data_IF_957903684570
#
_entry.id   IF_957903684570
#
_cell.length_a   1.000
_cell.length_b   1.000
_cell.length_c   1.000
_cell.angle_alpha   90.00
_cell.angle_beta   90.00
_cell.angle_gamma   90.00
#
_symmetry.space_group_name_H-M   'P 1'
#
loop_
_entity.id
_entity.type
_entity.pdbx_description
1 polymer ?
#
# COMPACT_ATOMS: atom_id res chain seq x y z
N UNK A 1 65.20 -21.25 23.25
CA UNK A 1 63.96 -22.16 22.44
C UNK A 1 63.68 -20.82 21.42
N UNK A 2 64.33 -21.12 20.12
CA UNK A 2 63.46 -22.37 19.03
C UNK A 2 62.48 -22.32 18.41
N UNK A 3 61.99 -21.65 17.33
CA UNK A 3 61.87 -21.71 16.47
C UNK A 3 60.90 -22.52 16.00
N UNK A 4 59.76 -21.73 15.44
CA UNK A 4 58.97 -21.67 13.97
C UNK A 4 57.97 -21.10 13.64
N UNK A 5 58.06 -19.83 12.79
CA UNK A 5 57.90 -19.20 11.26
C UNK A 5 56.67 -19.56 10.77
N UNK A 6 56.37 -18.54 10.00
CA UNK A 6 55.83 -18.61 8.84
C UNK A 6 54.46 -19.39 8.13
N UNK A 7 52.83 -19.05 7.70
CA UNK A 7 52.89 -18.57 6.68
C UNK A 7 51.77 -17.36 6.37
N UNK A 8 52.12 -15.39 6.37
CA UNK A 8 51.10 -14.90 6.17
C UNK A 8 51.56 -14.78 4.55
N UNK A 9 51.09 -14.92 3.23
CA UNK A 9 51.01 -14.98 1.77
C UNK A 9 49.91 -15.31 1.28
N UNK A 10 49.49 -14.46 0.13
CA UNK A 10 48.67 -14.68 -0.92
C UNK A 10 47.38 -15.45 -0.87
N UNK A 11 46.30 -14.92 -1.35
CA UNK A 11 45.68 -14.23 -2.90
C UNK A 11 44.90 -12.97 -2.25
N UNK A 12 45.06 -12.17 -2.99
CA UNK A 12 44.23 -10.89 -3.49
C UNK A 12 44.38 -10.93 -4.96
N UNK A 13 43.40 -11.40 -5.39
CA UNK A 13 42.48 -11.32 -6.80
C UNK A 13 41.32 -10.26 -6.82
N UNK A 14 41.05 -9.73 -7.26
CA UNK A 14 40.21 -8.49 -8.44
C UNK A 14 40.03 -8.66 -9.86
N UNK A 15 38.95 -9.24 -10.14
CA UNK A 15 39.03 -9.11 -11.61
C UNK A 15 37.00 -9.38 -11.93
N UNK A 16 36.89 -8.64 -12.59
CA UNK A 16 35.42 -7.77 -12.91
C UNK A 16 34.70 -9.31 -14.25
N UNK A 17 33.79 -8.78 -14.66
CA UNK A 17 32.84 -9.15 -15.78
C UNK A 17 32.93 -10.57 -16.19
N UNK A 18 31.65 -11.18 -16.62
CA UNK A 18 30.07 -10.86 -17.34
C UNK A 18 29.18 -11.31 -16.83
N UNK A 19 28.08 -11.13 -16.18
CA UNK A 19 26.66 -11.22 -16.70
C UNK A 19 26.08 -10.53 -18.22
N UNK A 20 25.80 -11.46 -18.83
CA UNK A 20 25.40 -10.88 -19.89
C UNK A 20 23.68 -12.06 -20.12
N UNK A 21 22.99 -11.40 -18.92
CA UNK A 21 21.40 -12.39 -19.65
C UNK A 21 20.87 -11.58 -20.79
N UNK A 22 21.01 -12.07 -21.60
CA UNK A 22 20.13 -11.79 -23.23
C UNK A 22 18.38 -12.00 -22.61
N UNK A 23 18.07 -10.76 -22.13
CA UNK A 23 16.63 -10.91 -22.36
C UNK A 23 16.21 -11.12 -23.48
N UNK A 24 14.82 -11.56 -24.34
CA UNK A 24 14.40 -11.16 -25.76
C UNK A 24 13.64 -10.00 -25.40
N UNK A 25 13.47 -9.05 -26.01
CA UNK A 25 12.68 -7.76 -25.80
C UNK A 25 11.51 -7.88 -26.48
N UNK A 26 10.60 -7.68 -25.61
CA UNK A 26 9.00 -7.85 -25.75
C UNK A 26 8.97 -7.51 -27.46
N UNK A 27 7.89 -8.22 -27.91
CA UNK A 27 7.68 -8.05 -29.27
C UNK A 27 6.41 -7.22 -29.10
N UNK A 28 6.92 -6.01 -29.83
CA UNK A 28 5.84 -4.76 -29.82
C UNK A 28 4.60 -5.31 -30.60
N UNK A 29 3.94 -5.49 -29.79
CA UNK A 29 2.09 -5.89 -31.20
C UNK A 29 1.98 -4.37 -31.79
N UNK A 30 1.84 -4.71 -32.76
CA UNK A 30 1.17 -3.13 -33.87
C UNK A 30 0.28 -2.37 -34.01
N UNK A 31 0.12 -1.26 -33.14
CA UNK A 31 -1.24 -0.49 -32.92
C UNK A 31 -1.81 -0.46 -33.98
N UNK A 32 -3.49 -0.74 -33.44
CA UNK A 32 -4.26 -0.11 -35.12
C UNK A 32 -3.86 0.90 -35.90
N UNK A 33 -4.42 0.73 -37.10
CA UNK A 33 -3.71 2.50 -38.03
C UNK A 33 -4.98 3.36 -37.41
N UNK A 34 -5.05 4.35 -37.04
CA UNK A 34 -6.08 5.58 -36.69
C UNK A 34 -6.72 5.62 -38.76
N UNK A 35 -7.80 5.39 -38.77
CA UNK A 35 -8.25 5.73 -40.01
C UNK A 35 -8.29 7.61 -40.65
N UNK A 36 -8.22 7.92 -41.99
CA UNK A 36 -8.21 9.04 -41.70
C UNK A 36 -9.38 9.74 -41.89
N UNK A 37 -9.30 11.01 -41.31
CA UNK A 37 -10.26 11.77 -41.36
C UNK A 37 -10.47 12.36 -42.62
N UNK A 38 -11.68 12.43 -43.24
CA UNK A 38 -12.11 13.38 -44.48
C UNK A 38 -11.79 15.17 -44.66
N UNK A 39 -11.26 15.14 -45.56
CA UNK A 39 -10.73 16.41 -46.02
C UNK A 39 -11.75 17.38 -45.96
N UNK A 40 -11.87 18.63 -45.27
CA UNK A 40 -12.85 19.64 -45.22
C UNK A 40 -12.86 20.44 -46.80
N UNK A 41 -14.11 20.64 -47.43
CA UNK A 41 -14.15 21.15 -48.51
C UNK A 41 -13.66 22.82 -48.25
N UNK A 42 -13.48 23.94 -49.13
CA UNK A 42 -13.13 25.15 -49.16
C UNK A 42 -14.30 25.83 -49.60
N UNK A 43 -14.46 26.48 -48.67
CA UNK A 43 -16.42 27.56 -48.78
C UNK A 43 -14.94 28.93 -49.26
N UNK A 44 -15.72 29.77 -50.30
CA UNK A 44 -14.90 30.96 -50.92
C UNK A 44 -15.02 31.98 -49.74
N UNK A 45 -14.80 32.98 -49.74
CA UNK A 45 -14.53 33.97 -49.06
C UNK A 45 -16.08 34.85 -49.29
N UNK A 46 -16.31 35.43 -47.83
CA UNK A 46 -17.51 36.23 -47.58
C UNK A 46 -16.88 37.40 -47.53
N UNK A 47 -16.90 38.44 -47.97
CA UNK A 47 -16.47 40.25 -47.61
C UNK A 47 -17.17 40.60 -46.44
N UNK A 48 -16.06 40.73 -45.35
CA UNK A 48 -16.64 41.35 -44.25
C UNK A 48 -16.48 43.14 -44.49
N UNK A 49 -17.19 43.66 -43.96
CA UNK A 49 -17.79 45.50 -43.66
C UNK A 49 -16.18 45.61 -42.95
N UNK A 50 -16.24 46.89 -43.35
CA UNK A 50 -15.37 47.69 -42.73
C UNK A 50 -16.16 48.00 -41.35
N UNK A 51 -15.57 47.67 -40.21
CA UNK A 51 -15.53 47.92 -38.69
C UNK A 51 -14.91 49.46 -38.29
N UNK A 52 -15.54 50.19 -37.71
CA UNK A 52 -14.75 51.60 -37.22
C UNK A 52 -14.04 50.55 -35.74
N UNK A 53 -12.78 51.71 -35.69
CA UNK A 53 -11.72 51.38 -33.82
C UNK A 53 -12.58 51.69 -33.10
N UNK A 54 -13.22 51.00 -32.43
CA UNK A 54 -13.61 51.24 -30.89
C UNK A 54 -12.34 50.93 -29.81
N UNK A 55 -12.16 52.16 -28.95
CA UNK A 55 -10.78 51.65 -27.89
C UNK A 55 -10.64 51.06 -27.53
N UNK A 56 -9.69 49.88 -27.52
CA UNK A 56 -9.39 48.75 -27.16
C UNK A 56 -10.21 49.50 -25.33
N UNK A 57 -10.79 48.45 -24.30
CA UNK A 57 -10.75 48.56 -22.99
C UNK A 57 -9.12 48.42 -22.62
N UNK A 58 -8.69 49.36 -22.04
CA UNK A 58 -6.93 48.86 -20.96
C UNK A 58 -7.64 47.96 -20.29
N UNK A 59 -6.29 46.81 -21.11
CA UNK A 59 -5.99 45.38 -20.10
C UNK A 59 -6.23 45.50 -18.55
N UNK A 60 -7.18 45.35 -18.11
CA UNK A 60 -6.42 45.01 -16.53
C UNK A 60 -5.59 44.14 -16.58
N UNK A 61 -4.26 44.21 -15.29
CA UNK A 61 -3.48 43.65 -15.23
C UNK A 61 -3.44 42.79 -15.61
N UNK A 62 -3.03 41.22 -16.58
CA UNK A 62 -2.98 39.46 -16.51
C UNK A 62 -2.82 39.50 -15.20
N UNK A 63 -3.71 38.43 -14.35
CA UNK A 63 -3.38 37.69 -13.16
C UNK A 63 -1.63 37.28 -13.38
N UNK A 64 -0.79 37.62 -12.42
CA UNK A 64 0.43 37.17 -12.62
C UNK A 64 -0.05 35.52 -12.79
N UNK A 65 1.25 35.01 -13.91
CA UNK A 65 1.42 33.47 -13.94
C UNK A 65 1.69 32.63 -13.10
N UNK A 66 1.13 31.79 -12.74
CA UNK A 66 1.66 30.49 -11.90
C UNK A 66 3.48 30.31 -12.54
N UNK A 67 3.45 30.74 -13.65
CA UNK A 67 4.92 31.10 -13.48
C UNK A 67 6.03 31.79 -13.00
N UNK A 68 5.56 33.42 -12.87
CA UNK A 68 5.69 34.03 -12.02
C UNK A 68 6.33 33.46 -10.60
N UNK A 69 5.15 32.90 -10.07
CA UNK A 69 5.58 32.23 -8.65
C UNK A 69 6.39 30.92 -8.59
N UNK A 70 6.43 30.58 -9.17
CA UNK A 70 7.42 29.59 -9.89
C UNK A 70 8.64 29.88 -9.82
N UNK A 71 9.15 30.46 -10.83
CA UNK A 71 10.47 31.60 -10.53
C UNK A 71 10.74 32.14 -9.11
N UNK A 72 9.28 33.29 -8.37
CA UNK A 72 10.09 33.82 -7.63
C UNK A 72 10.20 32.60 -6.43
N UNK A 73 10.12 31.33 -6.18
CA UNK A 73 10.22 30.64 -4.89
C UNK A 73 11.72 29.82 -5.68
N UNK A 74 11.41 29.31 -6.95
CA UNK A 74 13.06 28.46 -7.50
C UNK A 74 14.06 29.89 -7.08
N UNK A 75 14.28 30.58 -7.01
CA UNK A 75 15.35 31.51 -7.33
C UNK A 75 15.95 32.03 -5.64
N UNK A 76 14.97 31.07 -4.89
CA UNK A 76 15.49 31.19 -3.04
C UNK A 76 15.70 29.84 -2.88
N UNK A 77 15.29 29.21 -3.90
CA UNK A 77 15.94 27.39 -3.29
C UNK A 77 17.54 27.18 -3.11
N UNK A 78 17.99 26.26 -2.25
CA UNK A 78 19.00 25.96 -2.06
C UNK A 78 19.41 25.80 -3.11
N UNK A 79 21.28 25.60 -3.34
CA UNK A 79 21.94 25.51 -4.87
C UNK A 79 21.89 23.65 -4.76
N UNK A 80 21.28 23.48 -6.27
CA UNK A 80 21.86 21.76 -6.29
C UNK A 80 23.26 21.68 -5.85
N UNK A 81 23.14 20.12 -5.35
CA UNK A 81 24.90 19.79 -4.68
C UNK A 81 25.55 19.53 -6.37
N UNK A 82 26.83 19.98 -5.93
CA UNK A 82 27.73 19.74 -7.15
C UNK A 82 28.19 18.15 -7.69
N UNK A 83 27.93 18.03 -8.89
CA UNK A 83 28.47 16.33 -9.59
C UNK A 83 29.63 15.90 -8.20
N UNK A 84 30.17 15.02 -8.17
CA UNK A 84 30.91 14.25 -7.69
C UNK A 84 32.05 14.08 -9.32
N UNK A 85 33.30 13.27 -9.33
CA UNK A 85 34.19 13.57 -10.22
C UNK A 85 33.36 12.47 -11.24
N UNK A 86 32.59 11.50 -10.55
CA UNK A 86 32.07 11.01 -11.85
C UNK A 86 30.70 11.48 -12.18
N UNK A 87 30.17 12.58 -12.22
CA UNK A 87 29.30 13.12 -12.68
C UNK A 87 28.15 12.42 -11.61
N UNK A 88 28.57 12.22 -10.57
CA UNK A 88 26.99 11.72 -9.73
C UNK A 88 27.07 12.51 -8.63
N UNK A 89 25.65 13.36 -9.06
CA UNK A 89 25.34 14.85 -7.65
C UNK A 89 24.16 13.63 -7.02
N UNK A 90 24.13 13.53 -5.80
CA UNK A 90 22.67 12.77 -5.07
C UNK A 90 22.03 13.70 -4.34
N UNK A 91 20.68 14.51 -4.45
CA UNK A 91 19.84 14.86 -3.64
C UNK A 91 19.95 16.54 -4.54
N UNK A 92 19.04 17.39 -3.74
CA UNK A 92 18.69 18.92 -3.98
C UNK A 92 17.59 18.34 -4.82
N UNK A 93 16.62 19.90 -5.06
CA UNK A 93 15.26 19.81 -5.50
C UNK A 93 15.84 19.81 -7.46
N UNK A 94 14.99 19.00 -8.25
CA UNK A 94 15.07 19.73 -9.15
C UNK A 94 14.17 21.27 -9.37
N UNK A 95 13.47 21.21 -8.63
CA UNK A 95 12.93 22.99 -8.71
C UNK A 95 11.48 22.84 -8.10
N UNK A 96 10.39 23.51 -7.66
CA UNK A 96 9.12 23.67 -7.70
C UNK A 96 8.40 23.36 -8.80
N UNK A 97 7.08 22.92 -8.08
CA UNK A 97 5.72 22.83 -8.78
C UNK A 97 4.82 23.78 -8.53
N UNK A 98 3.64 24.54 -9.05
CA UNK A 98 2.57 25.31 -8.71
C UNK A 98 1.76 24.66 -9.17
N UNK A 99 0.50 24.26 -7.63
CA UNK A 99 -0.92 23.46 -7.96
C UNK A 99 -1.87 25.27 -7.90
N UNK A 100 -2.32 25.61 -8.46
CA UNK A 100 -4.00 26.96 -8.18
C UNK A 100 -4.35 25.70 -7.72
N UNK A 101 -5.30 26.58 -6.31
CA UNK A 101 -6.40 25.82 -5.72
C UNK A 101 -7.14 26.44 -5.95
N UNK A 102 -8.63 25.51 -6.16
CA UNK A 102 -9.80 25.85 -6.08
C UNK A 102 -10.73 26.24 -4.63
N UNK A 103 -11.07 27.21 -4.42
CA UNK A 103 -11.72 27.09 -3.02
C UNK A 103 -12.89 27.43 -2.74
N UNK A 104 -13.98 27.22 -1.90
CA UNK A 104 -15.38 26.92 -1.79
C UNK A 104 -16.10 28.49 -1.10
N UNK A 105 -15.13 29.37 -0.51
CA UNK A 105 -15.22 30.35 0.12
C UNK A 105 -14.82 31.44 -0.49
N UNK A 106 -15.61 32.70 -0.55
CA UNK A 106 -15.04 33.86 -1.03
C UNK A 106 -13.74 34.28 -0.48
N UNK A 107 -12.71 33.82 -0.33
CA UNK A 107 -11.27 34.46 0.17
C UNK A 107 -10.34 34.93 -1.16
N UNK A 108 -9.49 34.96 -0.59
CA UNK A 108 -8.60 35.02 -1.94
C UNK A 108 -8.23 34.06 -2.78
N UNK A 109 -7.85 34.28 -3.58
CA UNK A 109 -7.24 33.06 -4.36
C UNK A 109 -5.89 32.34 -3.83
N UNK A 110 -6.00 31.14 -4.05
CA UNK A 110 -4.44 30.45 -3.74
C UNK A 110 -3.85 29.60 -4.65
N UNK A 111 -2.59 29.05 -3.86
CA UNK A 111 -1.25 28.40 -5.18
C UNK A 111 -1.07 27.43 -4.31
N UNK A 112 -0.78 26.30 -4.28
CA UNK A 112 0.19 25.56 -3.37
C UNK A 112 1.36 25.36 -4.24
N UNK A 113 2.73 25.13 -3.60
CA UNK A 113 3.97 25.49 -4.00
C UNK A 113 4.23 24.05 -3.55
N UNK A 114 5.27 23.53 -4.17
CA UNK A 114 5.88 22.53 -3.42
C UNK A 114 7.26 21.67 -4.45
N UNK A 115 8.29 21.52 -3.68
CA UNK A 115 9.84 21.31 -4.40
C UNK A 115 9.25 19.67 -4.61
N UNK A 116 10.06 19.20 -5.91
CA UNK A 116 10.14 18.51 -6.43
C UNK A 116 11.25 17.51 -6.86
N UNK A 117 11.60 16.40 -7.13
CA UNK A 117 12.94 16.03 -7.29
C UNK A 117 13.79 15.38 -5.99
N UNK A 118 14.96 15.23 -5.82
CA UNK A 118 15.67 14.30 -4.60
C UNK A 118 15.78 15.26 -3.64
N UNK A 119 15.37 14.85 -2.12
CA UNK A 119 15.88 15.74 -1.16
C UNK A 119 17.63 15.78 -1.06
N UNK A 120 18.20 16.63 -0.01
CA UNK A 120 19.15 16.17 0.13
C UNK A 120 19.28 16.30 1.78
N UNK A 121 20.50 14.98 1.80
CA UNK A 121 21.11 14.63 3.08
C UNK A 121 22.02 14.64 3.92
N UNK A 122 22.91 15.66 3.24
CA UNK A 122 23.82 16.46 3.96
C UNK A 122 24.20 17.79 3.44
N UNK A 123 23.59 18.61 3.38
CA UNK A 123 22.56 19.01 5.05
C UNK A 123 21.25 18.19 4.34
N UNK A 124 20.56 18.00 5.40
CA UNK A 124 19.53 17.17 5.14
C UNK A 124 18.68 18.67 5.04
N UNK A 125 17.57 18.62 3.73
CA UNK A 125 16.72 19.33 3.35
C UNK A 125 15.57 18.77 2.80
N UNK A 126 14.54 18.77 3.68
CA UNK A 126 13.27 18.77 3.41
C UNK A 126 12.69 19.14 2.51
N UNK A 127 11.85 18.16 1.49
CA UNK A 127 10.82 18.87 0.50
C UNK A 127 9.57 19.76 1.57
N UNK A 128 8.79 20.56 0.80
CA UNK A 128 8.42 21.25 0.96
C UNK A 128 6.73 21.41 0.63
N UNK A 129 5.43 21.70 0.94
CA UNK A 129 4.33 22.38 0.69
C UNK A 129 3.90 23.86 1.18
N UNK A 130 3.66 24.92 0.64
CA UNK A 130 3.38 25.80 0.77
C UNK A 130 2.10 26.72 -0.15
N UNK A 131 1.44 27.72 1.09
CA UNK A 131 0.68 27.86 0.53
C UNK A 131 0.56 29.42 0.06
N UNK A 132 0.61 30.04 -0.88
CA UNK A 132 0.73 31.27 -1.49
C UNK A 132 -0.71 32.02 -1.65
N UNK A 133 -0.66 33.22 -1.54
CA UNK A 133 -1.68 34.13 -2.07
C UNK A 133 -1.32 35.51 -2.63
N UNK A 134 -1.98 36.44 -3.82
CA UNK A 134 -1.76 37.24 -4.25
C UNK A 134 -2.06 38.67 -3.89
N UNK A 135 -1.35 39.41 -3.60
CA UNK A 135 -2.00 40.96 -3.04
C UNK A 135 -1.37 42.03 -4.01
N UNK A 136 -1.97 43.34 -3.66
CA UNK A 136 -1.02 44.45 -4.13
C UNK A 136 0.42 44.53 -4.09
N UNK A 137 0.94 43.71 -3.18
CA UNK A 137 2.56 43.82 -2.98
C UNK A 137 3.32 42.73 -3.58
N UNK A 138 2.23 41.94 -4.50
CA UNK A 138 2.97 40.88 -4.94
C UNK A 138 2.87 39.37 -4.73
N UNK A 139 3.80 38.25 -4.39
CA UNK A 139 3.30 36.92 -4.35
C UNK A 139 3.97 36.79 -3.06
N UNK A 140 2.91 35.92 -1.69
CA UNK A 140 3.00 35.76 -0.21
C UNK A 140 2.60 34.91 0.11
N UNK A 141 3.54 34.08 0.59
CA UNK A 141 3.81 32.64 1.51
C UNK A 141 2.40 33.29 2.68
N UNK A 142 1.95 32.40 2.69
CA UNK A 142 0.50 32.19 4.00
C UNK A 142 0.80 31.13 4.88
N UNK A 143 1.61 30.02 4.82
CA UNK A 143 1.93 28.92 5.50
C UNK A 143 2.59 28.04 4.45
N UNK A 144 3.52 26.92 5.46
CA UNK A 144 4.21 26.03 5.03
C UNK A 144 4.36 25.05 6.02
N UNK A 145 4.52 23.60 5.62
CA UNK A 145 5.13 22.12 5.96
C UNK A 145 6.63 21.78 5.04
N UNK A 146 7.08 21.66 6.20
CA UNK A 146 8.20 20.50 5.40
C UNK A 146 7.63 18.76 5.77
N UNK A 147 8.23 18.45 4.94
CA UNK A 147 7.23 16.89 4.52
C UNK A 147 8.69 15.57 4.95
N UNK A 148 8.64 15.08 6.25
CA UNK A 148 10.02 14.58 6.70
C UNK A 148 9.82 13.05 5.84
N UNK A 149 9.07 12.47 5.71
CA UNK A 149 9.36 11.26 4.75
C UNK A 149 9.79 11.13 3.62
N UNK A 150 9.09 12.09 2.42
CA UNK A 150 9.64 11.54 1.30
C UNK A 150 11.22 11.96 0.94
N UNK A 151 11.83 10.83 0.30
CA UNK A 151 13.26 11.65 -0.24
C UNK A 151 12.97 11.57 -1.76
N UNK A 152 12.02 11.71 -2.51
CA UNK A 152 11.37 12.20 -3.83
C UNK A 152 10.05 12.60 -3.99
N UNK A 153 9.76 13.69 -4.47
CA UNK A 153 8.62 13.97 -5.09
C UNK A 153 8.53 14.28 -6.44
N UNK A 154 7.50 13.24 -7.22
CA UNK A 154 7.19 14.01 -8.47
C UNK A 154 6.84 15.15 -8.61
N UNK A 155 6.91 15.77 -9.93
CA UNK A 155 6.01 17.18 -9.99
C UNK A 155 4.59 16.86 -9.69
N UNK A 156 3.84 15.93 -10.43
CA UNK A 156 2.47 15.58 -9.81
C UNK A 156 2.13 14.96 -8.51
N UNK A 157 3.28 14.86 -7.34
CA UNK A 157 3.03 14.32 -6.15
C UNK A 157 1.71 15.22 -5.34
N UNK A 158 1.33 16.00 -5.41
CA UNK A 158 0.38 16.93 -4.82
C UNK A 158 -0.53 17.07 -5.86
N UNK A 159 -1.63 17.17 -5.14
CA UNK A 159 -3.09 16.84 -5.75
C UNK A 159 -4.46 17.48 -4.82
N UNK A 160 -5.06 18.46 -5.07
CA UNK A 160 -6.18 19.31 -4.13
C UNK A 160 -7.10 17.56 -4.00
N UNK A 161 -7.77 17.53 -3.16
CA UNK A 161 -8.55 16.82 -3.02
C UNK A 161 -9.85 16.82 -1.48
N UNK A 162 -10.94 16.70 -1.64
CA UNK A 162 -11.64 17.01 -1.06
C UNK A 162 -12.48 16.02 0.14
N UNK A 163 -12.01 16.27 1.44
CA UNK A 163 -12.23 15.42 2.52
C UNK A 163 -13.94 15.95 2.99
N UNK A 164 -13.48 17.71 3.42
CA UNK A 164 -14.93 18.15 3.53
C UNK A 164 -14.58 19.93 3.01
N UNK A 165 -15.74 20.44 3.14
CA UNK A 165 -15.99 21.60 2.02
C UNK A 165 -15.09 23.30 2.96
N UNK A 166 -15.18 22.52 4.66
CA UNK A 166 -14.15 23.93 5.24
C UNK A 166 -12.98 23.97 4.98
N UNK A 167 -12.10 23.68 4.56
CA UNK A 167 -10.65 23.31 4.38
C UNK A 167 -10.35 22.99 2.58
N UNK A 168 -9.43 23.35 2.66
CA UNK A 168 -8.46 22.80 1.27
C UNK A 168 -7.90 21.68 1.89
N UNK A 169 -7.76 20.49 1.06
CA UNK A 169 -7.07 19.51 1.34
C UNK A 169 -5.97 19.19 0.02
N UNK A 170 -4.77 18.40 0.32
CA UNK A 170 -4.02 18.64 -0.52
C UNK A 170 -3.41 17.16 0.05
N UNK A 171 -3.57 16.03 -1.11
CA UNK A 171 -2.68 14.55 -0.89
C UNK A 171 -1.15 14.77 -1.44
N UNK A 172 -0.81 14.65 -1.00
CA UNK A 172 0.85 13.86 -1.14
C UNK A 172 1.25 13.03 -1.34
N UNK A 173 1.90 12.44 -2.51
CA UNK A 173 2.25 11.06 -2.23
C UNK A 173 3.53 10.78 -2.80
N UNK A 174 4.63 10.62 -2.07
CA UNK A 174 6.03 10.71 -2.56
C UNK A 174 7.14 9.00 -2.40
N UNK A 175 8.39 9.14 -2.28
CA UNK A 175 8.75 7.90 -2.29
C UNK A 175 9.74 7.96 -1.20
N UNK A 176 10.49 7.12 -0.66
CA UNK A 176 11.27 7.11 0.12
C UNK A 176 12.26 5.73 0.16
N UNK A 177 13.36 5.75 -0.58
CA UNK A 177 14.33 4.97 -0.66
C UNK A 177 14.18 4.79 -1.92
N UNK A 178 14.44 3.53 -2.45
CA UNK A 178 14.12 2.34 -3.90
C UNK A 178 12.91 2.06 -3.73
N UNK A 179 12.28 1.87 -2.88
CA UNK A 179 11.38 0.66 -2.14
C UNK A 179 10.05 1.24 -1.79
N UNK A 180 10.04 2.37 -1.05
CA UNK A 180 9.05 2.59 -0.05
C UNK A 180 8.59 3.76 -0.74
N UNK A 181 7.38 3.90 0.17
CA UNK A 181 6.63 5.33 -0.18
C UNK A 181 6.31 5.70 1.53
N UNK A 182 6.22 7.16 0.60
CA UNK A 182 5.21 8.19 2.05
C UNK A 182 3.66 8.63 1.69
N UNK A 183 3.14 9.07 2.36
CA UNK A 183 1.67 9.28 2.18
C UNK A 183 1.34 10.71 3.40
N UNK A 184 1.22 11.92 2.58
CA UNK A 184 0.78 12.93 3.66
C UNK A 184 -0.70 13.42 3.36
N UNK A 185 -1.24 13.73 4.01
CA UNK A 185 -2.51 14.75 3.71
C UNK A 185 -2.80 16.04 4.61
N UNK A 186 -2.55 16.98 3.73
CA UNK A 186 -2.82 17.85 4.67
C UNK A 186 -4.07 18.97 4.28
N UNK A 187 -4.49 19.84 5.25
CA UNK A 187 -5.51 20.45 5.54
C UNK A 187 -5.17 22.73 5.55
N UNK A 188 -5.64 22.67 5.01
CA UNK A 188 -5.43 24.53 5.31
C UNK A 188 -6.87 25.12 5.43
N UNK A 189 -7.01 25.78 6.43
CA UNK A 189 -8.21 26.71 7.01
C UNK A 189 -8.28 28.24 6.76
N UNK A 190 -7.36 28.31 5.57
CA UNK A 190 -7.01 29.79 4.98
C UNK A 190 -5.95 29.97 5.96
N UNK A 191 -5.30 29.86 6.73
CA UNK A 191 -4.27 30.62 7.40
C UNK A 191 -3.34 29.77 7.79
N UNK A 192 -3.54 28.36 8.06
CA UNK A 192 -2.26 27.67 8.41
C UNK A 192 -2.83 26.57 7.25
N UNK A 193 -1.76 26.05 7.04
CA UNK A 193 -1.48 24.78 6.29
C UNK A 193 -0.66 23.62 7.81
N UNK A 194 -1.81 22.62 8.04
CA UNK A 194 -1.28 21.49 8.69
C UNK A 194 -1.11 20.03 8.33
N UNK A 195 -0.01 19.53 8.79
CA UNK A 195 -0.29 17.77 9.24
C UNK A 195 -1.12 17.19 9.65
N UNK A 196 -2.49 16.92 8.68
CA UNK A 196 -3.41 15.34 9.42
C UNK A 196 -3.37 14.52 9.56
N UNK A 197 -2.70 13.85 8.62
CA UNK A 197 -1.99 12.72 8.35
C UNK A 197 -0.89 12.51 7.54
N UNK A 198 -0.02 11.35 8.35
CA UNK A 198 1.54 11.63 7.52
C UNK A 198 1.30 9.49 7.97
N UNK A 199 2.41 9.39 6.66
CA UNK A 199 2.57 7.78 7.09
C UNK A 199 3.24 7.40 5.61
N UNK A 200 4.00 6.31 5.93
CA UNK A 200 5.27 5.61 5.79
C UNK A 200 4.98 3.86 5.52
N UNK A 201 5.22 3.50 4.16
CA UNK A 201 5.21 2.05 3.84
C UNK A 201 5.92 1.78 3.15
N UNK A 202 6.50 0.31 3.58
CA UNK A 202 7.75 -0.31 2.50
C UNK A 202 7.43 -0.51 1.14
N UNK A 203 6.29 -0.21 0.80
CA UNK A 203 6.50 -0.55 -0.89
C UNK A 203 5.58 1.09 -1.19
N UNK A 204 5.40 1.92 -2.54
CA UNK A 204 5.01 2.68 -2.92
C UNK A 204 3.37 2.49 -3.03
N UNK A 205 2.54 3.93 -3.50
CA UNK A 205 1.01 3.74 -3.81
C UNK A 205 0.17 2.92 -2.97
N UNK A 206 0.34 2.18 -1.97
CA UNK A 206 -0.44 1.53 -1.22
C UNK A 206 -1.84 2.92 -0.68
N UNK A 207 -1.17 3.81 -0.26
CA UNK A 207 -1.88 4.75 0.82
C UNK A 207 -3.03 5.61 -0.61
N UNK A 208 -3.76 5.86 -0.04
CA UNK A 208 -4.80 6.47 -1.01
C UNK A 208 -6.02 6.97 -0.58
N UNK A 209 -6.81 8.38 -1.12
CA UNK A 209 -7.88 8.67 -0.66
C UNK A 209 -9.16 8.06 -2.13
N UNK A 210 -10.49 7.21 -1.15
CA UNK A 210 -11.14 6.79 -2.16
C UNK A 210 -12.87 6.71 -1.18
N UNK A 211 -13.43 6.60 -1.44
CA UNK A 211 -14.99 7.05 -0.77
C UNK A 211 -15.50 5.13 -0.80
N UNK A 212 -15.05 4.36 0.40
CA UNK A 212 -14.87 2.79 0.78
C UNK A 212 -16.74 2.44 1.34
N UNK A 213 -17.31 3.36 1.72
CA UNK A 213 -18.50 3.03 2.24
C UNK A 213 -19.57 3.32 1.45
N UNK A 214 -18.93 3.97 -0.27
CA UNK A 214 -20.50 4.42 -1.18
C UNK A 214 -21.43 5.91 0.09
N UNK A 215 -21.07 5.90 0.60
CA UNK A 215 -21.53 7.41 1.06
C UNK A 215 -21.62 8.85 0.32
N UNK A 216 -20.31 8.82 -0.68
CA UNK A 216 -20.41 9.96 -1.26
C UNK A 216 -19.44 10.59 -0.79
N UNK A 217 -18.23 10.45 0.70
CA UNK A 217 -17.45 11.22 1.04
C UNK A 217 -16.41 10.33 1.29
N UNK A 218 -15.23 10.65 0.72
CA UNK A 218 -13.71 10.32 0.82
C UNK A 218 -13.47 10.07 1.86
N UNK A 219 -12.62 8.71 1.83
CA UNK A 219 -11.57 8.08 3.43
C UNK A 219 -10.57 7.90 3.09
N UNK A 220 -9.59 8.64 3.72
CA UNK A 220 -8.34 8.31 3.58
C UNK A 220 -7.72 6.64 4.19
N UNK A 221 -7.48 5.95 3.14
CA UNK A 221 -6.56 4.73 2.91
C UNK A 221 -5.20 4.70 3.46
N UNK A 222 -4.87 4.40 4.27
CA UNK A 222 -3.60 3.80 4.73
C UNK A 222 -3.01 2.40 4.40
N UNK A 223 -1.52 2.24 3.62
CA UNK A 223 -1.35 1.11 3.78
C UNK A 223 -0.58 0.60 4.90
N UNK A 224 -0.57 -0.20 5.72
CA UNK A 224 0.10 -1.05 6.45
C UNK A 224 -0.03 -2.58 6.25
N UNK A 225 0.38 -2.64 5.10
CA UNK A 225 0.89 -4.09 4.35
C UNK A 225 2.45 -4.35 4.89
N UNK A 226 2.31 -5.81 5.60
CA UNK A 226 4.27 -6.05 5.34
C UNK A 226 4.30 -6.96 3.96
N UNK A 227 5.14 -5.83 3.33
CA UNK A 227 5.58 -6.73 1.50
C UNK A 227 7.13 -6.92 2.08
N UNK A 228 7.49 -7.36 3.62
CA UNK A 228 8.51 -8.29 3.94
C UNK A 228 8.45 -9.32 4.43
N UNK A 229 7.69 -10.05 4.25
CA UNK A 229 7.14 -11.55 5.05
C UNK A 229 8.61 -12.11 5.11
N UNK A 230 9.18 -12.25 3.95
CA UNK A 230 10.07 -13.16 3.91
C UNK A 230 11.55 -11.94 3.17
N UNK A 231 10.95 -11.82 1.49
CA UNK A 231 11.82 -10.48 1.30
C UNK A 231 11.04 -9.76 0.46
N UNK A 232 11.65 -8.38 -0.02
CA UNK A 232 10.70 -7.44 -0.75
C UNK A 232 9.91 -8.22 -2.35
N UNK A 233 11.40 -8.28 -2.82
CA UNK A 233 11.35 -9.35 -4.16
C UNK A 233 10.62 -11.00 -4.05
N UNK A 234 10.56 -11.29 -2.80
CA UNK A 234 9.44 -12.90 -3.00
C UNK A 234 8.09 -12.41 -3.35
N UNK A 235 8.03 -11.52 -2.74
CA UNK A 235 5.80 -10.86 -3.45
C UNK A 235 5.26 -11.43 -2.09
N UNK A 236 5.34 -12.16 -1.26
CA UNK A 236 4.86 -12.69 -0.20
C UNK A 236 4.16 -11.55 0.82
N UNK A 237 3.29 -11.21 1.04
CA UNK A 237 2.70 -10.04 1.24
C UNK A 237 1.81 -10.54 2.29
N UNK A 238 1.46 -9.14 3.61
CA UNK A 238 0.26 -10.07 4.09
C UNK A 238 -0.40 -8.28 4.41
N UNK A 239 -1.54 -8.62 3.28
CA UNK A 239 -2.11 -7.04 3.35
C UNK A 239 -2.75 -6.52 4.34
N UNK A 240 -2.68 -5.58 4.82
CA UNK A 240 -3.07 -4.49 6.22
C UNK A 240 -3.72 -2.94 5.60
N UNK A 241 -4.90 -2.60 5.83
CA UNK A 241 -4.84 -1.17 5.70
C UNK A 241 -5.62 -0.43 6.98
N UNK A 242 -5.18 0.80 7.04
CA UNK A 242 -6.01 1.39 8.51
C UNK A 242 -6.94 2.66 7.25
N UNK A 243 -8.38 2.67 7.80
CA UNK A 243 -8.43 3.64 7.36
C UNK A 243 -9.37 4.76 8.06
N UNK A 244 -9.17 5.84 7.96
CA UNK A 244 -9.40 7.19 8.39
C UNK A 244 -10.91 7.83 7.48
N UNK A 245 -12.18 8.16 8.66
CA UNK A 245 -13.30 8.91 7.92
C UNK A 245 -12.97 10.37 8.36
N UNK A 246 -13.44 11.20 8.05
CA UNK A 246 -14.18 12.64 8.63
C UNK A 246 -15.44 12.61 9.33
N UNK A 247 -15.23 12.57 10.79
CA UNK A 247 -16.40 12.80 11.39
C UNK A 247 -16.85 14.24 11.59
N UNK A 248 -16.36 15.11 11.19
CA UNK A 248 -17.04 16.48 11.18
C UNK A 248 -16.44 17.32 12.22
N UNK A 249 -15.42 16.43 12.65
CA UNK A 249 -14.09 17.98 13.15
C UNK A 249 -12.71 17.20 12.81
N UNK A 250 -12.53 15.75 13.44
CA UNK A 250 -10.78 15.52 12.83
C UNK A 250 -10.93 14.04 11.97
N UNK A 251 -9.98 13.53 11.20
CA UNK A 251 -9.98 12.16 10.61
C UNK A 251 -10.27 11.03 11.92
N UNK A 252 -10.57 10.36 12.14
CA UNK A 252 -10.78 9.26 12.67
C UNK A 252 -10.74 8.19 12.43
N UNK A 253 -9.82 6.75 12.77
CA UNK A 253 -10.24 5.98 12.50
C UNK A 253 -11.63 4.68 12.87
N UNK A 254 -11.74 4.36 11.28
CA UNK A 254 -12.75 3.53 11.52
C UNK A 254 -12.26 1.62 11.23
N UNK A 255 -12.62 0.90 12.53
CA UNK A 255 -12.81 0.03 13.35
C UNK A 255 -13.89 -1.09 13.18
N UNK A 256 -13.61 -2.00 13.03
CA UNK A 256 -14.62 -3.59 13.10
C UNK A 256 -15.46 -2.99 14.27
N UNK A 257 -17.07 -3.28 13.92
CA UNK A 257 -17.97 -2.76 15.13
C UNK A 257 -18.69 -3.60 15.69
N UNK A 258 -19.09 -3.95 16.43
CA UNK A 258 -20.17 -4.91 16.95
C UNK A 258 -21.50 -4.03 16.70
N UNK A 259 -22.79 -4.41 16.40
CA UNK A 259 -24.13 -3.79 16.75
C UNK A 259 -24.46 -3.39 18.08
N UNK A 260 -25.28 -2.60 18.21
CA UNK A 260 -25.50 -2.27 19.20
C UNK A 260 -27.02 -3.87 19.76
N UNK A 261 -27.16 -3.89 21.31
CA UNK A 261 -28.30 -4.73 21.72
C UNK A 261 -29.36 -4.78 20.92
N UNK A 262 -30.03 -3.38 20.47
CA UNK A 262 -31.17 -2.67 19.88
C UNK A 262 -31.16 -3.28 18.41
N UNK A 263 -30.04 -3.98 17.92
CA UNK A 263 -30.43 -4.06 16.61
C UNK A 263 -31.17 -5.34 16.63
N UNK A 264 -31.68 -5.76 15.24
CA UNK A 264 -32.19 -6.92 15.20
C UNK A 264 -30.96 -8.19 15.38
N UNK A 265 -31.90 -9.22 16.34
CA UNK A 265 -30.99 -10.03 16.58
C UNK A 265 -30.26 -10.70 15.95
N UNK A 266 -31.28 -11.47 14.19
CA UNK A 266 -30.68 -11.94 13.08
C UNK A 266 -28.84 -11.23 12.88
N UNK A 267 -29.37 -9.51 12.38
CA UNK A 267 -28.52 -8.88 11.47
C UNK A 267 -27.36 -9.01 13.01
N UNK A 268 -27.68 -8.76 13.91
CA UNK A 268 -26.85 -8.85 14.73
C UNK A 268 -25.62 -9.93 14.93
N UNK A 269 -26.82 -11.06 15.17
CA UNK A 269 -25.25 -12.19 15.45
C UNK A 269 -24.55 -12.77 14.10
N UNK A 270 -24.99 -12.34 13.09
CA UNK A 270 -24.14 -11.99 11.99
C UNK A 270 -23.17 -10.75 11.89
N UNK A 271 -23.37 -9.82 12.26
CA UNK A 271 -22.48 -8.72 12.15
C UNK A 271 -21.48 -8.91 13.12
N UNK A 272 -21.49 -9.45 13.95
CA UNK A 272 -20.62 -9.77 14.93
C UNK A 272 -19.92 -10.69 14.90
N UNK A 273 -20.54 -12.22 14.67
CA UNK A 273 -19.73 -13.62 14.04
C UNK A 273 -18.78 -12.82 12.75
N UNK A 274 -18.68 -11.89 11.79
CA UNK A 274 -17.87 -11.43 10.59
C UNK A 274 -17.26 -10.51 11.31
N UNK A 275 -17.17 -9.81 12.78
CA UNK A 275 -16.44 -9.33 13.10
C UNK A 275 -15.22 -10.15 14.04
N UNK A 276 -15.62 -11.08 14.53
CA UNK A 276 -14.81 -12.27 15.16
C UNK A 276 -13.96 -13.04 14.24
N UNK A 277 -14.61 -13.14 13.14
CA UNK A 277 -13.87 -13.56 12.29
C UNK A 277 -12.59 -13.43 11.28
N UNK A 278 -12.88 -11.43 10.86
CA UNK A 278 -11.88 -10.83 10.66
C UNK A 278 -10.98 -10.16 11.26
N UNK A 279 -10.93 -10.39 13.02
CA UNK A 279 -10.33 -10.31 13.95
C UNK A 279 -9.04 -11.33 14.21
N UNK A 280 -9.78 -12.61 13.91
CA UNK A 280 -9.09 -13.97 14.07
C UNK A 280 -8.42 -14.15 12.63
N UNK A 281 -8.45 -13.43 12.02
CA UNK A 281 -7.63 -13.24 10.30
C UNK A 281 -8.73 -15.09 9.10
N UNK A 282 -9.78 -14.89 9.47
CA UNK A 282 -10.54 -15.92 8.68
C UNK A 282 -10.94 -14.97 8.17
N UNK A 283 -10.26 -14.22 6.93
CA UNK A 283 -11.11 -13.62 5.92
C UNK A 283 -12.13 -13.68 5.09
N UNK A 284 -11.85 -14.77 4.43
CA UNK A 284 -13.11 -15.93 3.74
C UNK A 284 -14.16 -15.93 4.35
N UNK A 285 -14.24 -16.41 5.79
CA UNK A 285 -15.33 -16.79 6.20
C UNK A 285 -16.01 -15.42 6.58
N UNK A 286 -15.47 -14.01 7.09
CA UNK A 286 -15.53 -13.04 7.29
C UNK A 286 -16.15 -12.53 6.43
N UNK A 287 -15.97 -12.32 4.94
CA UNK A 287 -16.73 -11.73 3.42
C UNK A 287 -17.62 -12.71 3.56
N UNK A 288 -17.94 -14.06 3.57
CA UNK A 288 -19.27 -14.81 3.47
C UNK A 288 -20.22 -14.24 4.17
N UNK A 289 -19.67 -13.86 5.77
CA UNK A 289 -20.61 -14.08 6.84
C UNK A 289 -21.02 -12.53 6.72
N UNK A 290 -20.52 -11.62 6.44
CA UNK A 290 -20.62 -9.89 6.38
C UNK A 290 -21.91 -10.12 5.15
N UNK A 291 -21.73 -10.52 3.81
CA UNK A 291 -22.40 -10.37 2.48
C UNK A 291 -23.78 -10.85 2.97
N UNK A 292 -23.84 -12.17 4.20
CA UNK A 292 -25.75 -12.21 4.50
C UNK A 292 -25.83 -10.71 4.95
N UNK A 293 -25.38 -10.33 6.58
CA UNK A 293 -25.39 -9.21 6.99
C UNK A 293 -26.00 -8.12 6.19
N UNK A 294 -25.49 -7.48 5.29
CA UNK A 294 -25.71 -7.20 3.68
C UNK A 294 -27.27 -7.46 3.03
N UNK A 295 -27.69 -8.43 3.30
CA UNK A 295 -28.68 -9.00 2.59
C UNK A 295 -30.02 -8.88 3.81
N UNK A 296 -29.50 -9.12 4.56
CA UNK A 296 -30.80 -8.53 5.91
C UNK A 296 -30.97 -6.79 5.88
N UNK A 297 -30.22 -5.98 5.68
CA UNK A 297 -30.00 -4.62 5.94
C UNK A 297 -28.37 -3.92 5.75
N UNK A 298 -28.31 -3.52 4.08
CA UNK A 298 -27.19 -3.04 4.07
C UNK A 298 -27.24 -1.45 3.90
N UNK A 299 -28.34 -1.14 4.68
CA UNK A 299 -28.64 0.54 4.46
C UNK A 299 -27.85 0.89 6.26
N UNK A 300 -27.81 -0.12 7.07
CA UNK A 300 -27.22 -0.04 8.36
C UNK A 300 -26.00 0.76 8.50
N UNK A 301 -25.62 1.49 8.92
CA UNK A 301 -23.76 2.36 9.05
C UNK A 301 -23.07 1.56 8.79
N UNK A 302 -23.36 0.81 10.29
CA UNK A 302 -22.18 -0.49 10.87
C UNK A 302 -22.05 -1.39 10.26
N UNK A 303 -23.21 -1.87 9.42
CA UNK A 303 -23.55 -3.04 8.67
C UNK A 303 -22.40 -2.61 7.30
N UNK A 304 -22.42 -1.46 6.51
CA UNK A 304 -21.86 -0.90 5.63
C UNK A 304 -20.66 -0.84 6.00
N UNK A 305 -19.96 0.01 6.88
CA UNK A 305 -18.61 0.03 7.04
C UNK A 305 -17.35 -1.12 7.43
N UNK A 306 -18.39 -2.15 8.12
CA UNK A 306 -17.76 -3.92 8.71
C UNK A 306 -18.07 -4.04 7.06
N UNK A 307 -18.74 -4.34 6.07
CA UNK A 307 -18.94 -4.72 4.82
C UNK A 307 -17.42 -4.58 4.14
N UNK A 308 -17.29 -3.08 3.63
CA UNK A 308 -16.30 -1.81 2.87
C UNK A 308 -15.14 -2.71 3.62
N UNK A 309 -14.89 -2.61 5.02
CA UNK A 309 -13.10 -3.00 5.76
C UNK A 309 -13.04 -4.69 5.55
N UNK A 310 -14.42 -5.13 5.57
CA UNK A 310 -13.75 -6.50 5.29
C UNK A 310 -13.43 -7.19 4.01
N UNK A 311 -14.60 -6.31 3.04
CA UNK A 311 -13.92 -6.88 1.96
C UNK A 311 -13.22 -6.08 1.24
N UNK A 312 -12.57 -5.07 1.54
CA UNK A 312 -11.16 -4.04 0.92
C UNK A 312 -9.99 -5.57 1.78
N UNK A 313 -9.92 -6.03 2.81
CA UNK A 313 -9.07 -6.67 3.16
C UNK A 313 -9.10 -8.46 2.43
N UNK A 314 -10.40 -8.86 2.39
CA UNK A 314 -10.76 -10.04 1.78
C UNK A 314 -10.31 -9.78 0.57
N UNK A 315 -10.64 -9.18 -0.66
CA UNK A 315 -10.24 -8.96 -1.82
C UNK A 315 -8.76 -9.78 -2.27
N UNK A 316 -8.14 -8.49 -1.46
CA UNK A 316 -6.77 -8.49 -1.94
C UNK A 316 -5.88 -9.97 -1.49
N UNK A 317 -6.32 -10.19 -0.23
CA UNK A 317 -6.10 -11.23 0.21
C UNK A 317 -6.29 -12.77 -0.27
N UNK A 318 -7.16 -12.65 -1.17
CA UNK A 318 -7.88 -13.44 -2.04
C UNK A 318 -6.89 -13.65 -3.65
N UNK A 319 -6.31 -12.34 -3.73
CA UNK A 319 -5.52 -12.46 -5.18
C UNK A 319 -3.94 -12.77 -4.48
N UNK A 320 -3.72 -12.44 -3.60
CA UNK A 320 -2.31 -12.90 -2.96
C UNK A 320 -2.18 -14.19 -2.58
N UNK A 321 -3.34 -14.81 -2.67
CA UNK A 321 -3.52 -16.08 -2.16
C UNK A 321 -2.73 -17.58 -2.98
N UNK A 322 -3.46 -16.69 -4.20
CA UNK A 322 -2.79 -17.31 -5.36
C UNK A 322 -1.68 -17.71 -6.23
N UNK A 323 -0.72 -16.59 -5.61
CA UNK A 323 0.87 -16.63 -5.75
C UNK A 323 1.43 -15.37 -5.17
N UNK A 324 2.74 -15.66 -5.41
CA UNK A 324 4.02 -16.59 -5.36
C UNK A 324 3.63 -17.23 -4.06
N UNK A 325 3.16 -17.48 -3.50
CA UNK A 325 3.40 -18.88 -2.41
C UNK A 325 2.55 -18.92 -2.02
N UNK A 326 1.15 -19.69 -2.46
CA UNK A 326 -0.09 -20.20 -1.92
C UNK A 326 -0.36 -20.85 -0.43
N UNK A 327 1.01 -21.68 0.12
CA UNK A 327 0.66 -21.89 1.47
C UNK A 327 0.31 -21.13 2.57
N UNK A 328 1.40 -19.98 2.40
CA UNK A 328 1.42 -18.66 3.24
C UNK A 328 0.20 -17.86 2.72
N UNK A 329 -0.41 -17.70 1.64
CA UNK A 329 -0.94 -16.86 1.26
C UNK A 329 -2.55 -16.86 1.83
N UNK A 330 -2.89 -18.27 1.46
CA UNK A 330 -4.06 -18.94 1.96
C UNK A 330 -4.33 -18.74 3.53
N UNK A 331 -3.53 -18.86 3.97
CA UNK A 331 -2.97 -18.88 5.80
C UNK A 331 -3.28 -17.57 6.15
N UNK A 332 -2.98 -16.43 5.49
CA UNK A 332 -3.21 -15.25 5.45
C UNK A 332 -4.58 -14.79 5.07
N UNK A 333 -5.22 -15.26 3.99
CA UNK A 333 -6.60 -15.23 3.86
C UNK A 333 -7.40 -15.74 4.62
N UNK A 334 -6.91 -16.94 5.99
CA UNK A 334 -7.97 -17.56 6.60
C UNK A 334 -8.35 -19.05 5.38
N UNK A 335 -8.17 -19.04 4.64
CA UNK A 335 -8.92 -20.29 3.84
C UNK A 335 -7.61 -21.26 4.24
N UNK A 336 -8.04 -22.16 5.01
CA UNK A 336 -7.21 -22.94 5.98
C UNK A 336 -6.98 -24.44 4.67
N UNK A 337 -8.17 -24.54 4.30
CA UNK A 337 -8.76 -25.55 3.50
C UNK A 337 -7.96 -25.22 2.05
N UNK A 338 -8.21 -24.26 1.51
CA UNK A 338 -7.13 -24.34 0.62
C UNK A 338 -5.37 -24.16 0.95
N UNK A 339 -5.20 -23.66 1.74
CA UNK A 339 -3.49 -24.24 2.07
C UNK A 339 -3.33 -25.13 2.50
N UNK A 340 -4.31 -26.00 2.96
CA UNK A 340 -3.97 -27.75 2.70
C UNK A 340 -3.92 -28.50 1.61
N UNK A 341 -4.33 -27.65 0.03
CA UNK A 341 -4.89 -28.37 -1.16
C UNK A 341 -3.23 -28.02 -1.76
N UNK A 342 -2.55 -27.44 -1.09
CA UNK A 342 -0.95 -27.04 -1.34
C UNK A 342 -0.19 -28.09 -0.94
N UNK A 343 -0.37 -29.00 0.33
CA UNK A 343 0.58 -29.83 0.81
C UNK A 343 -0.17 -31.40 0.48
N UNK A 344 -1.35 -31.37 0.15
CA UNK A 344 -2.22 -33.17 -0.55
C UNK A 344 -1.46 -33.29 -1.47
N UNK A 345 -0.32 -32.95 -2.87
CA UNK A 345 0.28 -33.26 -3.62
C UNK A 345 1.44 -34.31 -3.34
N UNK A 346 1.53 -34.08 -2.05
CA UNK A 346 2.64 -34.92 -1.50
C UNK A 346 2.61 -35.97 -0.56
N UNK A 347 3.03 -36.76 -0.09
CA UNK A 347 3.54 -37.90 0.74
C UNK A 347 3.50 -37.25 1.85
N UNK A 348 3.27 -37.98 3.22
CA UNK A 348 3.43 -37.55 4.40
C UNK A 348 4.56 -37.49 5.12
N UNK A 349 5.45 -38.39 4.09
CA UNK A 349 7.13 -38.12 4.43
C UNK A 349 7.37 -37.33 3.94
N UNK A 350 7.36 -37.04 2.40
CA UNK A 350 8.06 -35.74 2.12
C UNK A 350 7.13 -34.75 2.91
N UNK A 351 5.71 -34.15 3.16
CA UNK A 351 6.12 -32.77 3.95
C UNK A 351 6.37 -32.86 5.29
N UNK A 352 6.75 -34.10 5.76
CA UNK A 352 7.57 -34.03 7.15
C UNK A 352 9.58 -33.82 6.88
N UNK A 353 10.09 -34.16 5.93
CA UNK A 353 11.23 -34.37 5.50
C UNK A 353 12.05 -32.63 5.54
N UNK A 354 12.86 -32.63 5.78
CA UNK A 354 14.15 -31.74 5.81
C UNK A 354 15.39 -31.57 4.78
N UNK A 355 15.11 -31.04 3.41
CA UNK A 355 13.90 -30.52 3.18
C UNK A 355 13.17 -30.87 2.93
N UNK A 356 11.66 -29.62 3.23
CA UNK A 356 10.03 -30.30 2.62
C UNK A 356 10.17 -29.74 1.19
N UNK A 357 9.31 -30.17 0.09
CA UNK A 357 9.18 -29.50 -1.29
C UNK A 357 8.09 -28.59 -1.13
N UNK A 358 7.03 -28.32 0.52
CA UNK A 358 6.78 -27.31 0.76
C UNK A 358 7.77 -25.69 0.70
N UNK A 359 8.94 -26.17 0.67
CA UNK A 359 9.97 -25.09 1.17
C UNK A 359 10.97 -25.11 0.12
N UNK A 360 11.48 -25.74 0.19
CA UNK A 360 12.34 -26.18 -1.36
C UNK A 360 12.18 -26.07 -2.22
N UNK A 361 12.96 -24.78 -3.03
CA UNK A 361 12.54 -24.02 -4.15
C UNK A 361 11.00 -23.22 -4.12
N UNK A 362 11.15 -22.38 -3.34
CA UNK A 362 9.60 -21.70 -3.50
C UNK A 362 10.67 -20.20 -2.28
N UNK A 363 9.54 -19.22 -2.43
CA UNK A 363 10.34 -17.86 -1.58
C UNK A 363 10.81 -18.41 -0.26
N UNK A 364 9.76 -19.44 0.40
CA UNK A 364 10.09 -19.63 1.79
C UNK A 364 11.67 -20.16 2.07
N UNK A 365 12.35 -20.25 0.98
CA UNK A 365 13.45 -21.31 1.30
C UNK A 365 14.72 -20.43 1.70
N UNK A 366 14.81 -20.78 3.58
CA UNK A 366 15.78 -20.17 3.99
C UNK A 366 14.73 -19.04 5.30
N UNK A 367 14.14 -18.89 5.00
CA UNK A 367 12.95 -18.39 5.90
C UNK A 367 12.11 -19.16 6.72
N UNK A 368 12.31 -20.95 6.95
CA UNK A 368 11.60 -21.59 7.71
C UNK A 368 10.65 -21.21 9.21
N UNK A 369 12.04 -20.57 9.61
CA UNK A 369 11.34 -20.31 11.29
C UNK A 369 10.52 -19.51 11.14
N UNK A 370 10.58 -17.71 10.05
CA UNK A 370 9.73 -16.97 9.85
C UNK A 370 7.90 -17.31 9.04
N UNK A 371 8.61 -18.17 8.50
CA UNK A 371 7.07 -19.05 7.86
C UNK A 371 6.60 -19.60 8.82
N UNK A 372 7.11 -20.57 9.62
CA UNK A 372 6.69 -21.35 10.96
C UNK A 372 5.74 -20.52 12.11
N UNK A 373 6.63 -19.31 11.73
CA UNK A 373 6.26 -18.09 13.12
C UNK A 373 4.48 -17.53 12.37
N UNK A 374 4.60 -17.60 11.33
CA UNK A 374 3.60 -16.74 10.82
C UNK A 374 2.47 -17.60 10.66
N UNK A 375 2.38 -19.10 10.53
CA UNK A 375 1.53 -19.94 10.48
C UNK A 375 1.31 -20.00 11.87
N UNK A 376 2.05 -20.32 12.36
CA UNK A 376 1.56 -20.54 14.19
C UNK A 376 0.60 -19.42 14.80
N UNK A 377 1.06 -17.69 14.44
CA UNK A 377 0.41 -17.03 14.68
C UNK A 377 -1.24 -16.66 14.00
N UNK A 378 -1.25 -17.13 13.41
CA UNK A 378 -2.57 -17.10 12.45
C UNK A 378 -3.24 -18.36 12.48
N UNK A 379 -2.76 -19.54 12.85
CA UNK A 379 -3.43 -20.55 13.16
C UNK A 379 -4.32 -20.45 14.59
N UNK A 380 -3.35 -19.80 15.16
CA UNK A 380 -3.70 -19.99 16.88
C UNK A 380 -4.63 -19.05 17.09
N UNK A 381 -5.03 -17.31 16.25
CA UNK A 381 -5.79 -16.42 16.32
C UNK A 381 -7.08 -17.96 15.48
N UNK A 382 -7.52 -17.95 14.96
CA UNK A 382 -7.62 -19.09 13.96
C UNK A 382 -9.02 -20.10 14.60
N UNK A 383 -8.15 -20.74 15.60
CA UNK A 383 -8.76 -22.20 16.28
C UNK A 383 -9.01 -21.33 17.76
N UNK A 384 -8.99 -19.85 17.98
CA UNK A 384 -9.08 -19.66 19.34
C UNK A 384 -10.90 -19.38 18.73
N UNK A 385 -11.02 -19.19 17.87
CA UNK A 385 -12.32 -18.33 17.02
C UNK A 385 -13.08 -19.43 16.44
N UNK A 386 -12.52 -20.32 16.21
CA UNK A 386 -13.26 -21.58 15.65
C UNK A 386 -12.60 -22.80 16.16
N UNK A 387 -12.83 -23.69 17.21
CA UNK A 387 -12.05 -24.60 17.44
C UNK A 387 -12.30 -25.97 17.12
N UNK A 388 -12.94 -25.90 16.17
CA UNK A 388 -13.45 -27.03 15.60
C UNK A 388 -12.57 -27.16 13.70
N UNK A 389 -11.78 -25.98 13.52
CA UNK A 389 -11.10 -25.79 12.50
C UNK A 389 -9.85 -26.40 12.52
N UNK A 390 -10.07 -27.95 12.26
CA UNK A 390 -9.08 -29.46 11.54
C UNK A 390 -7.74 -28.53 10.99
N UNK A 391 -7.92 -28.10 9.94
CA UNK A 391 -6.85 -27.70 9.17
C UNK A 391 -5.94 -26.56 9.67
N UNK A 392 -6.42 -25.71 10.14
CA UNK A 392 -5.77 -25.03 11.52
C UNK A 392 -5.05 -25.61 12.36
N UNK A 393 -5.79 -26.36 13.28
CA UNK A 393 -4.74 -27.10 13.87
C UNK A 393 -3.49 -28.30 13.09
N UNK A 394 -4.04 -28.45 12.52
CA UNK A 394 -3.17 -29.69 11.33
C UNK A 394 -1.83 -28.55 10.71
N UNK A 395 -2.41 -27.51 10.23
CA UNK A 395 -0.61 -26.30 10.09
C UNK A 395 -0.35 -26.14 10.59
N UNK A 396 -0.90 -26.04 12.14
CA UNK A 396 -0.17 -25.13 13.31
C UNK A 396 0.85 -26.10 13.67
N UNK A 397 0.57 -27.68 14.23
CA UNK A 397 0.88 -28.66 14.21
C UNK A 397 2.32 -28.73 13.25
N UNK A 398 2.52 -28.97 11.63
CA UNK A 398 2.99 -28.70 10.79
C UNK A 398 4.28 -27.81 10.90
N UNK A 399 4.10 -26.36 10.64
CA UNK A 399 4.62 -25.23 11.00
C UNK A 399 5.72 -25.42 12.68
N UNK A 400 5.01 -26.22 13.29
CA UNK A 400 5.92 -26.45 14.81
C UNK A 400 6.90 -27.62 14.37
N UNK A 401 6.43 -28.38 13.70
CA UNK A 401 7.36 -29.75 13.43
C UNK A 401 8.36 -29.06 12.47
N UNK A 402 8.30 -27.73 11.59
CA UNK A 402 9.07 -27.83 10.46
C UNK A 402 10.62 -26.70 11.27
N UNK A 403 10.04 -26.75 12.75
CA UNK A 403 11.73 -25.73 13.26
C UNK A 403 11.81 -26.76 14.28
N UNK A 404 11.13 -27.50 14.82
CA UNK A 404 11.52 -28.63 16.28
C UNK A 404 11.12 -29.45 15.81
N UNK A 405 11.32 -30.59 15.08
CA UNK A 405 10.50 -31.89 14.99
C UNK A 405 10.29 -32.60 16.75
N UNK A 406 10.72 -32.04 17.51
CA UNK A 406 10.80 -32.92 18.63
C UNK A 406 9.68 -32.17 19.77
N UNK A 407 9.09 -31.19 18.69
CA UNK A 407 8.10 -30.26 19.90
C UNK A 407 6.95 -31.10 20.10
N UNK A 408 6.59 -31.25 21.17
CA UNK A 408 5.42 -31.91 21.46
C UNK A 408 4.14 -31.36 21.16
N UNK A 409 3.95 -30.20 20.86
CA UNK A 409 2.52 -29.33 20.66
C UNK A 409 2.79 -29.98 19.48
N UNK A 410 2.98 -29.87 18.37
CA UNK A 410 3.25 -30.20 17.41
C UNK A 410 2.55 -31.63 17.01
N UNK A 411 2.67 -32.50 17.49
CA UNK A 411 2.04 -33.82 17.66
C UNK A 411 0.94 -33.93 18.16
N UNK A 412 0.60 -32.62 19.63
CA UNK A 412 -0.73 -32.49 19.67
C UNK A 412 -1.82 -31.65 18.81
N UNK A 413 -0.94 -30.66 17.89
CA UNK A 413 -2.28 -30.37 17.12
C UNK A 413 -2.52 -31.15 16.13
N UNK A 414 -1.68 -32.06 15.64
CA UNK A 414 -1.77 -33.18 14.78
C UNK A 414 -2.67 -34.19 14.69
N UNK A 415 -2.43 -34.63 16.26
CA UNK A 415 -3.66 -35.46 16.86
C UNK A 415 -5.33 -35.09 17.01
N UNK A 416 -5.04 -33.58 17.69
CA UNK A 416 -6.20 -32.79 17.66
C UNK A 416 -6.88 -32.47 15.96
N UNK A 417 -6.48 -32.55 14.83
CA UNK A 417 -6.59 -32.33 13.40
C UNK A 417 -7.10 -33.66 13.26
N UNK A 418 -6.49 -35.02 13.42
CA UNK A 418 -7.47 -36.35 13.21
C UNK A 418 -8.51 -36.43 14.17
N UNK A 419 -8.95 -36.14 15.44
CA UNK A 419 -10.09 -36.22 16.01
C UNK A 419 -10.95 -35.08 15.69
N UNK A 420 -10.52 -34.33 14.87
CA UNK A 420 -11.62 -33.60 14.58
C UNK A 420 -12.06 -33.56 13.13
N UNK A 421 -11.03 -33.73 12.11
CA UNK A 421 -11.56 -34.63 11.04
C UNK A 421 -10.84 -36.22 10.78
N UNK A 422 -11.71 -37.31 11.20
CA UNK A 422 -11.40 -38.37 11.33
C UNK A 422 -11.25 -39.18 9.58
N UNK A 423 -11.39 -38.74 8.96
CA UNK A 423 -11.84 -39.67 7.86
C UNK A 423 -11.09 -38.21 6.41
N UNK A 424 -9.83 -37.54 7.39
CA UNK A 424 -9.28 -36.83 6.57
C UNK A 424 -7.85 -37.14 6.26
N UNK A 425 -7.42 -37.86 5.30
CA UNK A 425 -6.21 -39.13 5.00
C UNK A 425 -4.82 -38.07 5.58
N UNK A 426 -4.60 -37.45 5.06
CA UNK A 426 -3.49 -36.57 5.34
C UNK A 426 -3.34 -36.35 6.91
N UNK A 427 -4.41 -35.78 7.93
CA UNK A 427 -4.02 -35.90 9.06
C UNK A 427 -3.88 -37.00 9.92
N UNK A 428 -4.91 -38.26 9.85
CA UNK A 428 -4.49 -39.54 10.05
C UNK A 428 -3.07 -40.32 9.73
N UNK A 429 -2.79 -40.26 8.52
CA UNK A 429 -1.84 -40.63 8.51
C UNK A 429 -0.27 -39.87 8.54
N UNK A 430 -0.49 -38.44 8.79
CA UNK A 430 0.52 -37.80 9.67
C UNK A 430 0.78 -37.89 11.19
N UNK A 431 -0.32 -38.73 11.59
CA UNK A 431 -0.50 -38.53 12.84
C UNK A 431 -0.12 -39.80 13.03
N UNK A 432 -0.47 -41.14 12.37
CA UNK A 432 0.22 -42.71 12.17
C UNK A 432 1.93 -42.39 12.20
N UNK A 433 2.41 -41.40 10.71
CA UNK A 433 3.99 -41.35 10.96
C UNK A 433 4.63 -41.02 11.86
N UNK A 434 4.41 -39.53 12.60
CA UNK A 434 4.72 -39.28 13.96
C UNK A 434 4.61 -39.49 14.97
N UNK A 435 4.21 -40.65 15.21
CA UNK A 435 3.62 -41.42 16.39
C UNK A 435 4.98 -42.43 16.27
N UNK A 436 5.34 -42.24 17.34
CA UNK A 436 7.16 -43.20 17.57
C UNK A 436 6.61 -44.56 17.89
#
# INVERSE_FOLDING_TARGET
>A
MKVILQFYRLSLTALLLTLTACNPAPVSTPRPSATPLPTATIVPPMTTPTETPVPSPTKTPDAPSAADLQATVEAGLPPSPTPDAAGFGMGGFDGVTVLPLTNNSSGPPYWAVFTNGFRSFDPLENHFVAIYTQSNGGWQEVSRVELENPDYLDPAAVSQVQIEPGHIWLEVQGGAGAHSGSYDLLSFDGQTLRHDVSHFTSSPGGSRIEDLNGDGSPDVLLDFTEYYVFCYACGVTRIQYQVLTWDGEHLSEVNLTPLPETAPAPLRALTHRAVELAEAGLWRDAQETINQAVTLDGQDPVVTWNAALIHLHAEERAEQAREPYPLLGNVFYGDYAAALEVMRPYSVEEIFDQPTPLVDGTPAMGWEAELSQWIIDSATSAVQVQPNLAAAFFLRGWARHLTNPDDPEALADIEQAAQLAPEEPLFTQSLTYLKP
#
